data_IF_120732683706
#
_entry.id   IF_120732683706
#
_cell.length_a   1.000
_cell.length_b   1.000
_cell.length_c   1.000
_cell.angle_alpha   90.00
_cell.angle_beta   90.00
_cell.angle_gamma   90.00
#
_symmetry.space_group_name_H-M   'P 1'
#
loop_
_entity.id
_entity.type
_entity.pdbx_description
1 polymer ?
#
# COMPACT_ATOMS: atom_id res chain seq x y z
N UNK A 1 -5.30 3.58 25.61
CA UNK A 1 -5.14 4.00 23.98
C UNK A 1 -5.65 5.36 24.03
N UNK A 2 -4.44 5.65 22.83
CA UNK A 2 -4.11 6.88 22.70
C UNK A 2 -5.52 7.77 21.44
N UNK A 3 -6.03 8.42 21.95
CA UNK A 3 -7.03 9.32 21.38
C UNK A 3 -6.62 9.86 20.18
N UNK A 4 -6.38 9.50 19.00
CA UNK A 4 -5.70 10.53 17.46
C UNK A 4 -6.57 11.69 17.54
N UNK A 5 -5.95 12.39 17.40
CA UNK A 5 -6.68 14.17 17.74
C UNK A 5 -7.69 14.20 16.05
N UNK A 6 -8.61 15.03 16.41
CA UNK A 6 -9.33 15.26 14.92
C UNK A 6 -8.11 15.49 14.15
N UNK A 7 -7.38 16.74 14.08
CA UNK A 7 -6.80 17.41 13.43
C UNK A 7 -5.40 15.92 13.12
N UNK A 8 -5.07 14.99 13.76
CA UNK A 8 -3.87 14.01 13.08
C UNK A 8 -5.38 12.95 12.27
N UNK A 9 -6.19 12.94 12.60
CA UNK A 9 -7.16 12.37 11.59
C UNK A 9 -7.55 12.65 10.10
N UNK A 10 -7.58 14.50 10.16
CA UNK A 10 -7.67 15.15 8.90
C UNK A 10 -6.22 14.76 8.06
N UNK A 11 -5.23 15.13 8.77
CA UNK A 11 -3.87 14.95 8.15
C UNK A 11 -3.77 13.91 7.28
N UNK A 12 -4.38 12.46 8.12
CA UNK A 12 -3.85 10.95 7.63
C UNK A 12 -4.79 11.11 6.33
N UNK A 13 -5.88 11.58 6.59
CA UNK A 13 -6.89 11.35 5.37
C UNK A 13 -5.70 11.78 3.89
N UNK A 14 -5.68 13.46 4.41
CA UNK A 14 -5.32 14.31 3.03
C UNK A 14 -3.77 13.27 2.41
N UNK A 15 -3.00 13.01 3.82
CA UNK A 15 -1.49 11.51 3.06
C UNK A 15 -2.06 10.77 2.51
N UNK A 16 -3.01 9.89 2.96
CA UNK A 16 -3.86 8.49 2.16
C UNK A 16 -4.13 9.12 1.08
N UNK A 17 -4.95 10.17 0.40
CA UNK A 17 -5.29 10.50 -0.92
C UNK A 17 -3.83 11.09 -1.84
N UNK A 18 -3.26 11.30 -1.04
CA UNK A 18 -1.86 11.77 -1.98
C UNK A 18 -1.16 10.89 -2.11
N UNK A 19 -0.74 9.94 -1.24
CA UNK A 19 0.48 8.66 -0.82
C UNK A 19 0.50 7.85 -2.27
N UNK A 20 1.36 8.33 -2.96
CA UNK A 20 1.98 7.08 -4.11
C UNK A 20 3.21 6.29 -3.70
N UNK A 21 3.19 5.00 -4.20
CA UNK A 21 4.79 4.41 -3.77
C UNK A 21 5.68 4.99 -4.83
N UNK A 22 7.11 5.02 -3.95
CA UNK A 22 7.96 5.71 -4.88
C UNK A 22 8.47 4.94 -5.96
N UNK A 23 9.70 5.33 -6.65
CA UNK A 23 9.83 4.46 -7.60
C UNK A 23 10.93 3.52 -7.19
N UNK A 24 11.70 3.80 -6.21
CA UNK A 24 12.91 3.16 -5.95
C UNK A 24 12.14 2.70 -4.32
N UNK A 25 10.84 2.84 -3.87
CA UNK A 25 10.28 2.22 -2.61
C UNK A 25 10.01 0.92 -2.86
N UNK A 26 10.61 0.26 -1.51
CA UNK A 26 10.01 -1.22 -1.78
C UNK A 26 8.25 -1.04 -1.29
N UNK A 27 7.70 -2.06 -1.62
CA UNK A 27 5.97 -2.59 -1.56
C UNK A 27 5.81 -2.45 -0.24
N UNK A 28 6.50 -3.05 0.49
CA UNK A 28 6.66 -3.10 2.15
C UNK A 28 6.39 -1.87 3.04
N UNK A 29 7.41 -1.08 2.43
CA UNK A 29 7.86 -0.05 3.23
C UNK A 29 6.35 0.93 3.15
N UNK A 30 5.71 0.85 1.97
CA UNK A 30 4.65 1.86 1.08
C UNK A 30 3.54 1.23 1.96
N UNK A 31 3.38 -0.25 2.40
CA UNK A 31 2.06 -0.69 2.51
C UNK A 31 2.07 -0.94 4.10
N UNK A 32 3.29 -0.33 5.02
CA UNK A 32 2.97 -0.57 6.44
C UNK A 32 2.98 1.14 6.92
N UNK A 33 3.33 1.71 5.94
CA UNK A 33 2.73 3.54 6.20
C UNK A 33 1.36 3.89 5.14
N UNK A 34 0.51 3.06 4.80
CA UNK A 34 -0.36 3.18 4.36
C UNK A 34 -1.56 2.68 5.25
N UNK A 35 -1.35 1.13 6.11
CA UNK A 35 -1.85 0.96 7.22
C UNK A 35 -1.45 1.84 8.34
N UNK A 36 -0.27 2.32 8.62
CA UNK A 36 -0.44 3.26 10.08
C UNK A 36 -1.06 4.58 9.42
N UNK A 37 -1.47 5.02 8.33
CA UNK A 37 -2.74 6.06 8.29
C UNK A 37 -3.48 5.86 7.91
N UNK A 38 -4.56 4.89 7.59
CA UNK A 38 -5.71 3.67 7.49
C UNK A 38 -5.70 4.29 9.39
N UNK A 39 -5.00 3.51 10.05
CA UNK A 39 -5.31 3.27 12.01
C UNK A 39 -5.02 4.97 12.21
N UNK A 40 -4.74 5.59 11.92
CA UNK A 40 -4.86 6.86 12.61
C UNK A 40 -6.15 7.71 12.18
N UNK A 41 -6.33 7.70 11.13
CA UNK A 41 -7.31 8.18 10.19
C UNK A 41 -8.79 7.18 11.12
N UNK A 42 -8.83 6.12 10.79
CA UNK A 42 -10.09 5.25 11.51
C UNK A 42 -9.20 3.98 11.69
N UNK A 43 -9.47 3.60 13.05
CA UNK A 43 -8.80 2.20 13.73
C UNK A 43 -10.22 1.15 13.32
N UNK A 44 -11.28 1.30 13.08
CA UNK A 44 -12.17 0.46 12.11
C UNK A 44 -12.20 0.55 11.12
N UNK A 45 -11.38 1.08 10.39
CA UNK A 45 -11.27 0.61 8.62
C UNK A 45 -10.93 -0.51 8.30
N UNK A 46 -12.14 -1.03 7.24
CA UNK A 46 -12.37 -2.04 6.85
C UNK A 46 -11.52 -2.44 5.53
N UNK A 47 -10.95 -3.89 5.87
CA UNK A 47 -10.19 -4.25 4.89
C UNK A 47 -10.10 -3.65 2.82
N UNK A 48 -11.28 -3.41 2.57
CA UNK A 48 -11.88 -2.82 1.45
C UNK A 48 -11.43 -1.50 1.48
N UNK A 49 -11.88 -0.85 2.42
CA UNK A 49 -11.33 0.91 2.28
C UNK A 49 -9.73 0.72 1.95
N UNK A 50 -8.77 0.04 3.09
CA UNK A 50 -7.38 -0.28 3.15
C UNK A 50 -6.67 -0.59 1.70
N UNK A 51 -7.80 -1.64 1.17
CA UNK A 51 -7.05 -1.74 -0.14
C UNK A 51 -7.26 -0.97 -1.05
N UNK A 52 -8.23 0.02 -1.54
CA UNK A 52 -8.68 0.98 -1.90
C UNK A 52 -7.45 2.08 -2.26
N UNK A 53 -7.11 2.36 -1.14
CA UNK A 53 -5.48 2.87 -1.02
C UNK A 53 -4.25 2.42 -1.21
N UNK A 54 -4.46 1.37 -0.67
CA UNK A 54 -2.82 0.15 -1.30
C UNK A 54 -2.86 0.45 -2.61
N UNK A 55 -4.19 0.38 -3.61
CA UNK A 55 -3.85 0.16 -5.04
C UNK A 55 -4.08 1.27 -5.78
N UNK A 56 -4.69 2.14 -5.02
CA UNK A 56 -4.79 3.37 -6.03
C UNK A 56 -3.52 3.75 -5.40
N UNK A 57 -2.67 3.68 -5.41
CA UNK A 57 -1.16 4.37 -5.43
C UNK A 57 0.01 3.37 -5.22
N UNK A 58 -0.18 2.23 -5.40
CA UNK A 58 0.89 1.50 -5.76
C UNK A 58 1.56 1.82 -7.20
N UNK A 59 2.94 1.48 -7.07
CA UNK A 59 3.56 1.75 -8.70
C UNK A 59 3.20 1.03 -9.90
N UNK A 60 3.23 1.48 -11.01
CA UNK A 60 2.22 1.00 -12.10
C UNK A 60 2.92 -0.31 -12.24
N UNK A 61 4.19 -0.25 -12.06
CA UNK A 61 4.78 -2.03 -12.73
C UNK A 61 4.40 -2.98 -11.90
N UNK A 62 3.79 -2.89 -10.53
CA UNK A 62 3.07 -3.98 -9.99
C UNK A 62 1.91 -3.84 -10.10
N UNK A 63 1.10 -2.65 -10.26
CA UNK A 63 -0.23 -2.63 -9.76
C UNK A 63 -1.17 -3.50 -11.13
N UNK A 64 -0.22 -3.85 -12.68
CA UNK A 64 -0.92 -4.62 -12.94
C UNK A 64 -1.21 -6.07 -12.83
N UNK A 65 0.11 -6.74 -12.44
CA UNK A 65 0.18 -7.99 -12.13
C UNK A 65 -1.27 -8.65 -10.29
N UNK A 66 -1.21 -7.06 -9.67
CA UNK A 66 -1.85 -7.18 -8.11
C UNK A 66 -3.11 -7.31 -8.48
N UNK A 67 -3.83 -6.39 -9.64
CA UNK A 67 -5.25 -6.10 -10.05
C UNK A 67 -5.42 -7.60 -10.57
N UNK A 68 -4.68 -8.50 -11.47
CA UNK A 68 -4.77 -9.23 -12.21
C UNK A 68 -5.07 -10.59 -11.18
N UNK A 69 -4.86 -10.53 -9.54
CA UNK A 69 -4.72 -11.44 -8.31
C UNK A 69 -5.69 -11.16 -7.29
N UNK A 70 -6.06 -9.96 -7.73
CA UNK A 70 -7.17 -9.40 -6.73
C UNK A 70 -7.64 -10.25 -5.37
N UNK A 71 -6.34 -9.04 -4.69
CA UNK A 71 -6.81 -9.46 -3.67
C UNK A 71 -8.07 -8.93 -3.07
N UNK A 72 -8.11 -9.93 -1.60
CA UNK A 72 -9.20 -9.62 -0.75
C UNK A 72 -9.29 -8.81 0.41
N UNK A 73 -7.84 -8.80 0.79
CA UNK A 73 -7.37 -8.74 2.26
C UNK A 73 -5.85 -7.90 1.70
N UNK A 74 -5.78 -7.08 2.85
CA UNK A 74 -4.14 -6.07 2.92
C UNK A 74 -2.67 -7.28 2.99
N UNK A 75 -3.60 -8.45 3.40
CA UNK A 75 -2.42 -9.28 3.70
C UNK A 75 -2.34 -9.70 2.54
N UNK A 76 -2.94 -10.47 1.77
CA UNK A 76 -2.74 -11.00 0.11
C UNK A 76 -2.42 -10.75 -0.41
N UNK A 77 -2.62 -8.81 -0.48
CA UNK A 77 -2.49 -7.22 -1.42
C UNK A 77 -0.40 -7.42 -0.88
N UNK A 78 -0.04 -7.61 -0.22
CA UNK A 78 1.60 -7.89 0.34
C UNK A 78 2.39 -9.20 -0.16
N UNK A 79 1.47 -9.85 0.06
CA UNK A 79 2.26 -10.97 -0.48
C UNK A 79 2.15 -11.45 -2.16
N UNK A 80 1.08 -10.59 -2.70
CA UNK A 80 1.28 -10.73 -4.17
C UNK A 80 2.77 -9.40 -4.80
N UNK A 81 1.82 -8.57 -3.97
CA UNK A 81 3.01 -7.23 -4.33
C UNK A 81 4.06 -7.63 -4.27
N UNK A 82 4.83 -7.96 -3.10
CA UNK A 82 6.26 -8.70 -3.06
C UNK A 82 6.65 -9.39 -3.50
N UNK A 83 5.72 -10.42 -3.86
CA UNK A 83 6.27 -11.51 -5.38
C UNK A 83 6.57 -11.18 -6.31
N UNK A 84 5.78 -9.62 -6.74
CA UNK A 84 6.08 -9.32 -8.55
C UNK A 84 7.36 -8.32 -7.86
N UNK A 85 7.42 -7.42 -7.05
CA UNK A 85 8.16 -6.63 -6.51
C UNK A 85 10.19 -7.39 -7.08
N UNK A 86 9.70 -8.60 -6.56
CA UNK A 86 11.14 -9.75 -6.38
C UNK A 86 11.47 -9.90 -7.69
N UNK A 87 10.33 -10.67 -8.30
CA UNK A 87 10.30 -10.89 -9.97
C UNK A 87 10.82 -9.76 -11.10
N UNK A 88 10.29 -8.85 -10.51
CA UNK A 88 10.62 -7.07 -11.72
C UNK A 88 12.65 -7.04 -11.02
N UNK A 89 13.01 -7.56 -9.90
CA UNK A 89 14.31 -7.47 -9.78
C UNK A 89 15.15 -8.38 -10.25
N UNK A 90 14.54 -9.37 -10.34
CA UNK A 90 15.44 -10.79 -10.67
C UNK A 90 15.69 -10.25 -11.77
N UNK A 91 14.75 -9.94 -12.85
CA UNK A 91 14.49 -10.13 -14.38
C UNK A 91 15.13 -8.67 -14.64
N UNK A 92 16.21 -7.55 -14.02
CA UNK A 92 16.50 -6.73 -14.04
C UNK A 92 17.87 -6.77 -13.94
N UNK A 93 18.32 -7.85 -12.77
CA UNK A 93 19.78 -8.32 -12.81
C UNK A 93 20.25 -9.31 -13.60
N UNK A 94 19.30 -9.78 -14.45
CA UNK A 94 19.47 -10.71 -15.18
C UNK A 94 19.83 -10.24 -16.84
N UNK A 95 19.47 -9.18 -16.56
CA UNK A 95 19.79 -8.21 -18.35
C UNK A 95 21.20 -7.50 -17.95
N UNK A 96 21.78 -7.43 -17.46
CA UNK A 96 22.91 -6.93 -16.87
C UNK A 96 24.28 -7.80 -17.00
#
# INVERSE_FOLDING_TARGET
>A
KTYSSPAAKQLAAQQLQSRRQGLQESVMHYYNEILQLCETMDSQMTDQSKLIYLLQGLKLSLQKEVARQEPKTPLEFIQVAQKEERLDQSYTQAMQ
#
